data_IF_012262352791
#
_entry.id   IF_012262352791
#
_cell.length_a   1.000
_cell.length_b   1.000
_cell.length_c   1.000
_cell.angle_alpha   90.00
_cell.angle_beta   90.00
_cell.angle_gamma   90.00
#
_symmetry.space_group_name_H-M   'P 1'
#
loop_
_entity.id
_entity.type
_entity.pdbx_description
1 polymer ?
#
# COMPACT_ATOMS: atom_id res chain seq x y z
N UNK A 1 16.08 -5.81 -6.37
CA UNK A 1 14.33 -5.85 -6.13
C UNK A 1 14.62 -6.61 -4.81
N UNK A 2 15.45 -5.83 -4.23
CA UNK A 2 15.82 -6.61 -2.74
C UNK A 2 15.74 -5.36 -1.94
N UNK A 3 15.95 -4.33 -1.90
CA UNK A 3 16.40 -2.93 -1.11
C UNK A 3 15.52 -2.26 0.08
N UNK A 4 14.43 -2.01 -1.00
CA UNK A 4 13.25 -1.41 -0.01
C UNK A 4 12.59 -2.85 1.12
N UNK A 5 12.49 -4.08 0.79
CA UNK A 5 11.95 -4.96 1.27
C UNK A 5 13.17 -5.08 2.38
N UNK A 6 14.48 -5.24 2.41
CA UNK A 6 15.12 -5.08 3.19
C UNK A 6 15.54 -4.42 4.27
N UNK A 7 15.16 -3.18 4.01
CA UNK A 7 15.15 -1.99 4.72
C UNK A 7 13.32 -2.09 5.14
N UNK A 8 12.48 -2.59 4.87
CA UNK A 8 11.23 -2.34 5.59
C UNK A 8 11.35 -3.75 6.95
N UNK A 9 11.88 -4.77 6.50
CA UNK A 9 12.53 -5.70 7.57
C UNK A 9 13.38 -5.49 8.72
N UNK A 10 13.70 -4.43 8.31
CA UNK A 10 14.76 -3.47 10.16
C UNK A 10 13.57 -2.66 10.92
N UNK A 11 12.68 -2.66 9.93
CA UNK A 11 11.47 -1.78 11.01
C UNK A 11 10.15 -2.66 11.91
N UNK A 12 10.23 -3.74 10.75
CA UNK A 12 8.91 -4.92 10.93
C UNK A 12 9.70 -5.87 10.79
N UNK A 13 10.66 -6.34 11.96
CA UNK A 13 11.14 -8.08 11.83
C UNK A 13 10.77 -9.33 11.89
N UNK A 14 9.64 -9.21 12.69
CA UNK A 14 8.61 -9.73 13.20
C UNK A 14 7.31 -10.21 12.02
N UNK A 15 7.21 -9.06 11.29
CA UNK A 15 5.82 -9.17 10.03
C UNK A 15 6.06 -9.90 8.78
N UNK A 16 5.03 -10.19 8.54
CA UNK A 16 4.86 -11.07 7.48
C UNK A 16 4.95 -9.90 6.12
N UNK A 17 6.16 -9.68 4.98
CA UNK A 17 5.86 -8.84 4.26
C UNK A 17 5.93 -9.72 2.85
N UNK A 18 4.68 -9.25 2.13
CA UNK A 18 4.67 -9.37 0.55
C UNK A 18 4.88 -8.30 -0.58
N UNK A 19 5.95 -8.36 -1.33
CA UNK A 19 6.46 -7.94 -2.50
C UNK A 19 5.24 -8.17 -3.27
N UNK A 20 4.65 -7.08 -3.54
CA UNK A 20 3.73 -6.98 -4.85
C UNK A 20 3.86 -6.25 -6.11
N UNK A 21 4.99 -5.90 -6.56
CA UNK A 21 5.95 -5.66 -7.47
C UNK A 21 5.47 -5.44 -8.24
N UNK A 22 4.32 -5.39 -9.28
CA UNK A 22 4.76 -5.50 -10.52
C UNK A 22 4.66 -4.64 -12.05
N UNK A 23 6.13 -4.26 -12.36
CA UNK A 23 6.98 -3.28 -13.37
C UNK A 23 6.50 -3.67 -14.22
N UNK A 24 6.21 -4.78 -14.95
CA UNK A 24 5.29 -5.02 -16.46
C UNK A 24 3.91 -3.79 -16.40
N UNK A 25 3.60 -3.50 -15.16
CA UNK A 25 2.07 -2.42 -15.22
C UNK A 25 2.25 -1.16 -14.17
N UNK A 26 2.94 -1.11 -12.97
CA UNK A 26 3.42 -0.40 -11.97
C UNK A 26 4.65 0.96 -12.37
N UNK A 27 4.86 1.80 -11.18
CA UNK A 27 6.03 2.36 -11.76
C UNK A 27 6.64 3.00 -10.10
N UNK A 28 6.28 1.49 -9.80
CA UNK A 28 6.21 1.82 -8.08
C UNK A 28 6.57 0.36 -7.44
N UNK A 29 7.19 0.05 -6.20
CA UNK A 29 7.39 -1.04 -5.64
C UNK A 29 6.56 -0.75 -4.65
N UNK A 30 5.55 -2.22 -4.42
CA UNK A 30 4.67 -2.32 -3.57
C UNK A 30 4.58 -3.44 -2.47
N UNK A 31 4.65 -3.16 -1.44
CA UNK A 31 4.93 -4.24 -0.32
C UNK A 31 3.35 -3.97 0.98
N UNK A 32 2.87 -5.08 1.10
CA UNK A 32 2.07 -5.84 1.97
C UNK A 32 2.72 -5.88 3.23
N UNK A 33 2.48 -5.30 4.10
CA UNK A 33 2.24 -5.80 5.80
C UNK A 33 1.73 -5.87 6.49
N UNK A 34 1.53 -7.40 6.82
CA UNK A 34 0.48 -7.88 7.53
C UNK A 34 0.27 -7.80 8.64
N UNK A 35 -0.57 -6.98 9.44
CA UNK A 35 -0.70 -6.51 11.03
C UNK A 35 -1.16 -7.31 11.94
N UNK A 36 -2.13 -7.98 11.98
CA UNK A 36 -2.70 -8.72 12.55
C UNK A 36 -1.89 -10.37 12.84
N UNK A 37 -0.84 -10.14 12.28
CA UNK A 37 0.11 -11.33 12.37
C UNK A 37 -0.24 -12.66 11.30
N UNK A 38 -1.75 -12.13 10.43
CA UNK A 38 -2.16 -13.05 9.52
C UNK A 38 -1.18 -13.59 8.39
N UNK A 39 -1.30 -14.50 7.42
CA UNK A 39 -0.19 -14.81 6.27
C UNK A 39 -0.61 -13.85 5.62
N UNK A 40 0.38 -14.20 4.86
CA UNK A 40 0.88 -13.22 3.75
C UNK A 40 -0.81 -12.63 2.40
N UNK A 41 -0.27 -11.79 2.11
CA UNK A 41 -1.42 -11.71 1.09
C UNK A 41 -1.34 -12.71 -0.24
N UNK A 42 -0.25 -12.45 -0.59
CA UNK A 42 -0.18 -13.82 -1.87
C UNK A 42 -0.12 -15.30 -1.81
N UNK A 43 -0.69 -15.64 -0.74
CA UNK A 43 -0.24 -17.49 -0.23
C UNK A 43 -1.76 -17.78 -0.06
N UNK A 44 -1.84 -19.08 -0.19
CA UNK A 44 -3.08 -20.02 -0.30
C UNK A 44 -3.95 -19.72 1.16
N UNK A 45 -3.16 -19.79 1.48
CA UNK A 45 -3.89 -19.48 3.17
C UNK A 45 -4.36 -18.35 3.92
N UNK A 46 -4.20 -17.61 2.89
CA UNK A 46 -4.85 -15.89 2.83
C UNK A 46 -6.68 -16.22 2.98
N UNK A 47 -7.12 -16.78 2.25
CA UNK A 47 -8.39 -17.16 1.69
C UNK A 47 -8.79 -17.62 2.94
N UNK A 48 -8.50 -18.93 3.39
CA UNK A 48 -8.88 -19.85 4.73
C UNK A 48 -8.39 -19.10 5.79
N UNK A 49 -7.69 -17.79 6.08
CA UNK A 49 -7.78 -16.46 6.90
C UNK A 49 -8.89 -15.86 7.09
N UNK A 50 -8.94 -15.28 5.88
CA UNK A 50 -9.88 -14.30 5.55
C UNK A 50 -11.43 -14.47 5.75
N UNK A 51 -11.68 -16.03 5.69
CA UNK A 51 -12.91 -16.79 6.11
C UNK A 51 -13.29 -16.32 7.38
N UNK A 52 -12.27 -16.30 8.68
CA UNK A 52 -12.37 -16.84 9.81
C UNK A 52 -12.35 -14.96 10.73
N UNK A 53 -11.50 -14.51 10.07
CA UNK A 53 -10.79 -13.12 10.22
C UNK A 53 -10.60 -12.05 9.19
N UNK A 54 -10.82 -10.90 10.07
CA UNK A 54 -10.80 -9.48 9.16
C UNK A 54 -9.17 -9.60 8.96
N UNK A 55 -8.83 -9.18 7.77
CA UNK A 55 -7.40 -9.08 7.21
C UNK A 55 -6.73 -7.31 7.67
N UNK A 56 -6.05 -7.26 8.17
CA UNK A 56 -5.98 -6.20 8.00
C UNK A 56 -4.06 -5.61 7.44
N UNK A 57 -3.84 -4.63 6.64
CA UNK A 57 -2.34 -4.82 5.47
C UNK A 57 -2.18 -3.62 6.08
N UNK A 58 -1.01 -3.17 6.06
CA UNK A 58 0.07 -1.65 5.61
C UNK A 58 0.40 -2.02 4.40
N UNK A 59 0.19 -1.19 3.08
CA UNK A 59 0.21 -1.37 1.96
C UNK A 59 1.08 0.01 2.38
N UNK A 60 2.28 -0.49 1.66
CA UNK A 60 3.49 0.98 1.22
C UNK A 60 4.13 1.09 0.09
N UNK A 61 3.83 1.89 -0.61
CA UNK A 61 4.38 1.83 -2.47
C UNK A 61 5.74 2.93 -1.95
N UNK A 62 6.34 2.82 -3.04
CA UNK A 62 7.33 3.40 -3.35
C UNK A 62 7.76 3.39 -4.65
N UNK A 63 7.58 5.09 -5.10
CA UNK A 63 7.84 5.26 -6.82
C UNK A 63 9.43 4.72 -7.19
N UNK A 64 9.55 4.16 -7.88
CA UNK A 64 11.45 3.85 -8.86
C UNK A 64 11.44 5.52 -9.09
N UNK A 65 11.10 6.28 -9.33
CA UNK A 65 11.37 7.74 -10.08
C UNK A 65 11.60 8.96 -9.19
N UNK A 66 10.73 8.58 -8.18
CA UNK A 66 11.06 10.16 -7.29
C UNK A 66 10.72 9.48 -5.52
N UNK A 67 11.28 10.34 -5.05
CA UNK A 67 11.92 10.20 -3.53
C UNK A 67 10.58 9.93 -2.67
N UNK A 68 9.59 9.34 -3.27
CA UNK A 68 8.49 9.19 -2.13
C UNK A 68 7.72 8.02 -2.28
N UNK A 69 6.42 8.15 -1.70
CA UNK A 69 5.88 6.98 -1.06
C UNK A 69 4.72 6.95 -0.54
N UNK A 70 3.62 6.47 -0.93
CA UNK A 70 2.03 6.46 -0.39
C UNK A 70 1.95 5.37 1.12
N UNK A 71 1.49 5.53 2.13
CA UNK A 71 1.08 4.87 3.78
C UNK A 71 -0.68 4.41 3.42
N UNK A 72 -0.89 3.00 2.92
CA UNK A 72 -2.79 2.85 3.11
C UNK A 72 -2.68 1.92 4.28
N UNK A 73 -3.51 1.84 4.92
CA UNK A 73 -4.90 0.95 5.68
C UNK A 73 -5.33 0.56 4.75
N UNK A 74 -4.78 -1.28 4.63
CA UNK A 74 -6.29 -2.04 3.92
C UNK A 74 -6.58 -3.28 4.86
N UNK A 75 -7.69 -3.19 4.75
CA UNK A 75 -8.84 -4.45 5.59
C UNK A 75 -9.96 -5.00 4.41
N UNK A 76 -9.54 -6.46 4.65
CA UNK A 76 -10.32 -7.10 3.72
C UNK A 76 -11.02 -8.04 4.90
N UNK A 77 -12.77 -7.56 5.02
CA UNK A 77 -13.28 -7.91 5.95
C UNK A 77 -13.62 -9.39 5.90
N UNK A 78 -14.32 -10.53 7.19
CA UNK A 78 -14.04 -11.04 7.32
C UNK A 78 -15.61 -11.85 6.60
N UNK A 79 -15.05 -12.87 5.31
CA UNK A 79 -15.91 -13.96 5.49
C UNK A 79 -16.18 -12.59 3.74
N UNK A 80 -15.22 -11.73 3.15
CA UNK A 80 -15.53 -11.15 1.95
C UNK A 80 -14.97 -11.63 0.83
N UNK A 81 -14.14 -12.81 0.96
CA UNK A 81 -13.46 -13.72 0.21
C UNK A 81 -12.42 -12.77 -1.00
N UNK A 82 -11.86 -11.74 0.04
CA UNK A 82 -11.32 -10.60 -0.75
C UNK A 82 -12.06 -10.01 -1.87
N UNK A 83 -13.28 -9.70 -1.79
CA UNK A 83 -14.22 -9.16 -2.58
C UNK A 83 -14.52 -7.61 -2.14
N UNK A 84 -14.28 -7.22 -0.85
CA UNK A 84 -14.21 -5.86 -0.41
C UNK A 84 -13.21 -5.58 0.35
N UNK A 85 -12.65 -4.40 0.20
CA UNK A 85 -11.62 -3.76 0.67
C UNK A 85 -12.10 -2.28 1.02
N UNK A 86 -11.56 -2.59 2.32
CA UNK A 86 -11.76 -0.75 2.83
C UNK A 86 -10.30 0.02 2.65
N UNK A 87 -10.42 0.84 2.28
CA UNK A 87 -8.80 1.66 2.16
C UNK A 87 -9.15 2.85 3.45
N UNK A 88 -7.73 3.55 3.82
CA UNK A 88 -7.83 4.65 4.54
C UNK A 88 -6.04 5.18 5.24
N UNK A 89 -6.39 5.98 5.15
CA UNK A 89 -4.77 6.32 5.56
C UNK A 89 -4.34 6.67 6.97
N UNK A 90 -5.47 6.03 7.77
CA UNK A 90 -5.14 5.68 9.21
C UNK A 90 -5.62 4.68 9.76
N UNK A 91 -4.91 3.28 10.33
CA UNK A 91 -5.50 2.05 11.11
C UNK A 91 -6.80 2.62 11.58
N UNK A 92 -7.18 0.89 11.34
CA UNK A 92 -8.88 0.73 11.50
C UNK A 92 -8.60 0.17 12.81
N UNK A 93 -7.82 -0.31 13.48
CA UNK A 93 -7.41 -0.61 14.55
C UNK A 93 -6.38 0.20 15.23
N UNK A 94 -7.04 0.47 17.22
CA UNK A 94 -5.54 1.20 17.75
C UNK A 94 -4.40 0.18 18.13
N UNK A 95 -4.23 -0.77 17.61
CA UNK A 95 -2.91 -1.64 18.12
C UNK A 95 -2.34 -1.21 16.97
N UNK A 96 -2.77 -1.22 16.04
CA UNK A 96 -2.08 -0.80 14.61
C UNK A 96 -1.46 0.60 14.40
N UNK A 97 -1.64 1.23 15.34
CA UNK A 97 -0.76 2.42 15.52
C UNK A 97 0.69 2.83 15.48
N UNK A 98 1.14 1.71 16.16
CA UNK A 98 2.52 1.56 16.21
C UNK A 98 3.42 1.16 15.15
N UNK A 99 2.37 0.13 14.38
CA UNK A 99 2.65 0.08 12.88
C UNK A 99 3.06 1.43 11.96
N UNK A 100 2.24 2.52 11.67
CA UNK A 100 1.85 3.57 11.06
C UNK A 100 3.08 4.62 11.74
N UNK A 101 3.15 3.67 12.87
CA UNK A 101 4.75 5.12 13.55
C UNK A 101 6.10 4.40 13.12
N UNK A 102 6.21 3.05 12.76
CA UNK A 102 7.53 2.63 12.44
C UNK A 102 7.41 3.11 10.84
N UNK A 103 6.43 3.00 9.96
CA UNK A 103 6.39 3.23 8.50
C UNK A 103 6.77 4.63 8.07
N UNK A 104 6.25 5.69 9.36
CA UNK A 104 6.60 7.14 8.95
C UNK A 104 8.39 6.94 9.90
N UNK A 105 8.68 6.59 10.35
CA UNK A 105 10.30 6.61 10.40
C UNK A 105 11.44 5.74 9.55
N UNK A 106 10.61 4.88 8.72
CA UNK A 106 10.68 4.33 7.95
C UNK A 106 11.25 5.34 6.58
N UNK A 107 9.97 6.23 6.12
CA UNK A 107 9.82 6.67 5.54
C UNK A 107 11.00 8.24 5.42
N UNK A 108 10.59 8.43 6.67
CA UNK A 108 11.77 9.91 7.30
C UNK A 108 13.44 9.11 7.59
N UNK A 109 13.78 7.94 7.64
CA UNK A 109 14.94 7.68 7.39
C UNK A 109 15.33 7.51 6.09
N UNK A 110 15.01 7.29 5.57
CA UNK A 110 15.04 6.80 3.75
C UNK A 110 14.89 8.28 3.15
N UNK A 111 14.15 9.46 3.90
CA UNK A 111 13.85 10.81 3.10
C UNK A 111 12.70 10.75 1.95
N UNK A 112 12.04 9.66 2.02
CA UNK A 112 10.64 8.87 1.60
C UNK A 112 9.89 10.73 1.64
N UNK A 113 9.53 11.17 0.59
CA UNK A 113 8.36 12.33 0.77
C UNK A 113 6.80 11.44 1.11
N UNK A 114 6.09 11.30 2.28
CA UNK A 114 5.19 10.69 1.79
C UNK A 114 3.77 11.54 1.44
N UNK A 115 3.36 10.90 0.70
CA UNK A 115 2.13 11.83 0.29
C UNK A 115 0.71 11.17 0.59
N UNK A 116 -0.53 12.21 0.77
CA UNK A 116 -2.15 11.59 1.78
C UNK A 116 -2.39 11.07 0.08
N UNK A 117 -3.90 10.70 0.49
CA UNK A 117 -4.69 10.42 -0.72
C UNK A 117 -4.78 11.93 -1.34
N UNK A 118 -5.34 12.33 -0.56
CA UNK A 118 -5.75 14.17 -1.10
C UNK A 118 -4.36 14.17 -2.34
N UNK A 119 -3.09 14.33 -2.04
CA UNK A 119 -1.94 14.44 -3.12
C UNK A 119 -1.75 12.97 -4.06
N UNK A 120 -2.67 12.38 -3.83
CA UNK A 120 -2.59 11.13 -5.00
C UNK A 120 -3.49 11.72 -5.74
N UNK A 121 -4.55 12.32 -5.83
CA UNK A 121 -5.30 12.50 -6.35
C UNK A 121 -5.79 13.96 -6.99
N UNK A 122 -4.14 15.24 -6.48
CA UNK A 122 -3.84 16.01 -7.47
C UNK A 122 -3.47 15.80 -8.98
N UNK A 123 -4.23 16.74 -9.79
CA UNK A 123 -3.65 16.75 -11.13
C UNK A 123 -2.60 17.18 -11.48
N UNK A 124 -1.66 16.65 -12.19
CA UNK A 124 -0.51 17.25 -12.85
C UNK A 124 -0.35 16.61 -14.73
N UNK A 125 0.45 16.67 -15.12
CA UNK A 125 0.96 16.79 -16.19
C UNK A 125 1.95 15.29 -16.50
N UNK A 126 1.73 14.64 -17.86
CA UNK A 126 2.70 13.51 -18.18
C UNK A 126 2.56 13.69 -19.51
N UNK A 127 3.68 13.53 -20.07
CA UNK A 127 3.31 13.39 -21.94
C UNK A 127 2.01 14.34 -22.44
N UNK A 128 1.78 15.80 -21.57
CA UNK A 128 0.80 16.52 -22.37
C UNK A 128 -0.50 15.98 -22.10
N UNK A 129 -0.77 14.96 -21.10
CA UNK A 129 -1.97 14.79 -20.86
C UNK A 129 -1.90 14.99 -19.28
N UNK A 130 -3.25 15.45 -18.93
CA UNK A 130 -3.67 15.97 -17.43
C UNK A 130 -3.99 14.28 -16.83
N UNK A 131 -3.38 14.03 -15.74
CA UNK A 131 -3.28 12.85 -14.98
C UNK A 131 -3.10 13.26 -13.70
N UNK A 132 -3.58 11.99 -12.97
CA UNK A 132 -3.37 12.47 -11.38
C UNK A 132 -1.88 12.01 -10.76
N UNK A 133 -1.31 12.72 -9.76
CA UNK A 133 0.10 12.09 -9.24
C UNK A 133 -0.07 10.67 -9.03
N UNK A 134 -0.60 10.09 -8.65
CA UNK A 134 -0.78 8.39 -8.57
C UNK A 134 -0.47 7.82 -9.54
N UNK A 135 -1.25 7.95 -10.86
CA UNK A 135 -1.19 7.31 -11.91
C UNK A 135 0.37 7.84 -12.70
N UNK A 136 0.88 8.78 -12.41
CA UNK A 136 2.09 8.98 -12.67
C UNK A 136 3.35 8.12 -12.25
N UNK A 137 3.29 8.48 -10.69
CA UNK A 137 4.22 7.79 -9.97
C UNK A 137 4.25 6.51 -9.31
N UNK A 138 3.18 5.67 -9.45
CA UNK A 138 3.12 4.40 -9.19
C UNK A 138 2.61 3.61 -9.55
N UNK A 139 1.15 4.28 -10.67
CA UNK A 139 0.33 3.37 -11.15
C UNK A 139 0.41 3.56 -12.86
N UNK A 140 0.75 3.49 -14.09
CA UNK A 140 0.37 3.20 -15.27
C UNK A 140 -0.91 2.58 -15.70
N UNK A 141 -1.10 1.53 -14.96
CA UNK A 141 -1.72 0.34 -15.30
C UNK A 141 -3.33 0.43 -15.59
N UNK A 142 -3.85 1.94 -14.95
CA UNK A 142 -5.35 1.81 -15.56
C UNK A 142 -5.68 2.55 -16.44
N UNK A 143 -6.94 2.08 -16.70
CA UNK A 143 -7.43 2.63 -17.87
C UNK A 143 -7.73 4.17 -17.74
N UNK A 144 -7.63 4.47 -16.60
CA UNK A 144 -8.18 6.02 -15.93
C UNK A 144 -7.20 6.57 -15.62
N UNK A 145 -6.68 7.50 -16.73
CA UNK A 145 -5.32 8.36 -16.19
C UNK A 145 -5.60 9.36 -15.19
N UNK A 146 -7.07 9.40 -14.40
CA UNK A 146 -7.15 10.50 -13.43
C UNK A 146 -7.78 9.35 -12.20
N UNK A 147 -7.27 8.03 -12.24
CA UNK A 147 -7.59 7.28 -11.11
C UNK A 147 -6.65 7.18 -10.25
N UNK A 148 -7.05 7.44 -8.49
CA UNK A 148 -6.14 7.69 -7.19
C UNK A 148 -7.00 6.97 -6.40
N UNK A 149 -6.29 6.26 -5.51
CA UNK A 149 -6.91 5.64 -4.41
C UNK A 149 -7.29 6.44 -3.66
N UNK A 150 -8.96 6.18 -2.79
CA UNK A 150 -9.69 7.31 -2.10
C UNK A 150 -10.12 5.86 -1.05
N UNK A 151 -10.25 6.78 0.02
CA UNK A 151 -11.00 5.92 1.02
C UNK A 151 -12.16 5.93 1.54
N UNK A 152 -12.36 4.78 2.28
CA UNK A 152 -13.48 3.89 2.12
C UNK A 152 -13.69 2.62 1.21
N UNK A 153 -15.05 2.18 1.62
CA UNK A 153 -14.74 0.56 0.73
C UNK A 153 -14.78 0.63 -0.89
N UNK A 154 -14.30 -0.39 -1.70
CA UNK A 154 -13.90 -0.58 -2.86
C UNK A 154 -14.59 -1.87 -3.29
N UNK A 155 -15.82 -1.86 -4.10
CA UNK A 155 -16.17 -3.17 -4.44
C UNK A 155 -15.94 -3.63 -5.60
#
# INVERSE_FOLDING_TARGET
>A
MLFWEDELRRYFPDANIDDLSDFDRTAAETFYIALDGGPPFGQEEFDAYNEQHDANFMEIEISEDETMATLLFLKYPKGGQGQSLYVEETPFLPEHESFAEQAHRFMQHNGLKHLSLANLAEETTLDGQTVSVYYKHFTQASDDPLYAPKAGCVE
#
